data_IF_015562140376
#
_entry.id   IF_015562140376
#
_cell.length_a   1.000
_cell.length_b   1.000
_cell.length_c   1.000
_cell.angle_alpha   90.00
_cell.angle_beta   90.00
_cell.angle_gamma   90.00
#
_symmetry.space_group_name_H-M   'P 1'
#
loop_
_entity.id
_entity.type
_entity.pdbx_description
1 polymer ?
#
# COMPACT_ATOMS: atom_id res chain seq x y z
N UNK A 1 24.48 38.72 -0.94
CA UNK A 1 24.99 37.98 -0.10
C UNK A 1 24.59 36.80 -0.80
N UNK A 2 25.72 35.92 -1.13
CA UNK A 2 25.34 34.59 -2.02
C UNK A 2 24.95 33.30 -0.40
N UNK A 3 23.97 32.78 -0.46
CA UNK A 3 23.80 31.65 0.80
C UNK A 3 24.45 30.42 0.37
N UNK A 4 25.66 30.77 1.24
CA UNK A 4 26.48 29.41 0.52
C UNK A 4 25.53 28.06 1.13
N UNK A 5 24.74 27.30 0.20
CA UNK A 5 24.42 26.47 0.60
C UNK A 5 25.33 24.73 1.52
N UNK A 6 25.41 24.65 2.53
CA UNK A 6 26.04 24.02 3.79
C UNK A 6 25.82 22.78 2.91
N UNK A 7 26.89 21.74 1.49
CA UNK A 7 26.93 20.66 1.27
C UNK A 7 26.55 19.67 2.83
N UNK A 8 26.08 19.00 3.27
CA UNK A 8 26.11 18.13 4.61
C UNK A 8 26.03 16.77 4.20
N UNK A 9 27.47 16.04 4.45
CA UNK A 9 28.18 14.40 4.11
C UNK A 9 27.22 13.79 4.97
N UNK A 10 26.28 12.75 4.22
CA UNK A 10 25.67 11.84 5.69
C UNK A 10 26.58 10.78 5.26
N UNK A 11 27.13 10.06 6.34
CA UNK A 11 27.60 8.62 5.57
C UNK A 11 26.03 7.25 5.25
N UNK A 12 26.32 7.36 4.44
CA UNK A 12 25.27 5.88 3.88
C UNK A 12 24.73 5.14 5.18
N UNK A 13 26.07 4.59 5.70
CA UNK A 13 25.79 3.67 6.52
C UNK A 13 24.97 3.46 7.72
N UNK A 14 24.92 5.25 7.97
CA UNK A 14 24.10 5.85 9.23
C UNK A 14 22.70 6.52 9.13
N UNK A 15 22.44 5.77 7.93
CA UNK A 15 21.04 6.49 7.39
C UNK A 15 20.10 5.46 6.99
N UNK A 16 18.80 5.95 7.48
CA UNK A 16 17.96 4.95 6.73
C UNK A 16 17.48 5.65 6.04
N UNK A 17 17.27 4.32 4.86
CA UNK A 17 16.15 5.01 3.28
C UNK A 17 15.19 4.47 3.19
N UNK A 18 14.36 5.51 2.89
CA UNK A 18 13.04 5.21 3.47
C UNK A 18 12.53 5.24 1.20
N UNK A 19 11.91 4.03 1.17
CA UNK A 19 11.15 3.93 -0.23
C UNK A 19 9.64 4.61 -0.52
N UNK A 20 9.15 5.27 -0.96
CA UNK A 20 7.61 6.09 -1.12
C UNK A 20 7.28 5.46 -2.35
N UNK A 21 6.35 4.58 -2.29
CA UNK A 21 5.21 4.27 -3.05
C UNK A 21 3.73 4.51 -3.05
N UNK A 22 3.54 5.05 -4.10
CA UNK A 22 1.94 5.44 -3.92
C UNK A 22 0.84 3.77 -4.25
N UNK A 23 -0.14 3.98 -4.01
CA UNK A 23 -1.06 2.73 -4.27
C UNK A 23 -0.91 2.57 -5.41
N UNK A 24 -1.16 1.26 -6.06
CA UNK A 24 -1.56 0.73 -8.04
C UNK A 24 -3.35 1.71 -7.88
N UNK A 25 -3.46 1.61 -8.99
CA UNK A 25 -4.81 2.00 -9.59
C UNK A 25 -5.89 1.27 -9.10
N UNK A 26 -6.90 1.68 -8.31
CA UNK A 26 -7.87 1.44 -7.19
C UNK A 26 -9.18 2.21 -8.39
N UNK A 27 -10.69 1.09 -7.75
CA UNK A 27 -12.41 1.12 -8.69
C UNK A 27 -12.08 2.69 -8.26
N UNK A 28 -11.84 3.31 -7.02
CA UNK A 28 -11.95 4.81 -7.06
C UNK A 28 -11.37 5.99 -7.48
N UNK A 29 -10.32 5.27 -8.14
CA UNK A 29 -9.40 6.33 -8.69
C UNK A 29 -10.17 6.58 -10.83
N UNK A 30 -11.07 5.41 -10.94
CA UNK A 30 -11.49 4.83 -12.53
C UNK A 30 -12.68 5.54 -12.17
N UNK A 31 -13.52 5.72 -10.86
CA UNK A 31 -14.39 6.55 -10.85
C UNK A 31 -14.31 7.96 -10.43
N UNK A 32 -13.81 8.31 -9.87
CA UNK A 32 -12.87 9.76 -9.35
C UNK A 32 -12.53 10.75 -11.02
N UNK A 33 -11.89 9.95 -12.09
CA UNK A 33 -11.76 10.54 -13.16
C UNK A 33 -13.27 10.58 -13.91
N UNK A 34 -13.79 9.73 -13.85
CA UNK A 34 -15.43 10.26 -14.88
C UNK A 34 -15.94 11.10 -13.66
N UNK A 35 -15.98 10.96 -12.44
CA UNK A 35 -17.37 11.99 -11.95
C UNK A 35 -16.15 12.59 -10.31
N UNK A 36 -15.79 13.61 -10.44
CA UNK A 36 -14.69 14.01 -9.07
C UNK A 36 -15.42 13.86 -7.98
N UNK A 37 -17.18 14.05 -7.77
CA UNK A 37 -17.41 13.93 -6.72
C UNK A 37 -17.86 12.28 -6.25
N UNK A 38 -17.33 11.34 -6.81
CA UNK A 38 -17.46 9.98 -6.61
C UNK A 38 -16.29 10.05 -5.60
N UNK A 39 -15.16 10.82 -5.31
CA UNK A 39 -14.06 10.46 -4.39
C UNK A 39 -14.49 10.80 -2.78
N UNK A 40 -15.79 11.12 -2.61
CA UNK A 40 -16.79 10.90 -1.67
C UNK A 40 -17.42 10.00 -1.12
N UNK A 41 -17.87 9.05 -1.98
CA UNK A 41 -18.52 7.91 -2.05
C UNK A 41 -18.06 7.06 -0.78
N UNK A 42 -18.49 6.67 -0.18
CA UNK A 42 -18.68 5.84 1.47
C UNK A 42 -18.28 4.25 0.57
N UNK A 43 -19.05 3.88 -0.76
CA UNK A 43 -18.58 2.37 -1.46
C UNK A 43 -16.99 2.80 -1.74
N UNK A 44 -16.64 3.19 -2.55
CA UNK A 44 -15.42 3.65 -2.69
C UNK A 44 -14.33 4.19 -1.81
N UNK A 45 -14.83 4.35 -0.43
CA UNK A 45 -13.72 4.43 0.49
C UNK A 45 -13.01 3.58 0.79
N UNK A 46 -12.92 2.18 0.58
CA UNK A 46 -12.04 1.43 1.15
C UNK A 46 -11.76 0.70 -0.56
N UNK A 47 -11.98 0.80 -1.23
CA UNK A 47 -11.93 0.25 -3.01
C UNK A 47 -10.52 -0.59 -2.74
N UNK A 48 -10.99 -2.11 -3.41
CA UNK A 48 -9.76 -2.98 -3.90
C UNK A 48 -9.00 -2.15 -5.53
N UNK A 49 -8.12 -2.79 -6.10
CA UNK A 49 -7.58 -2.59 -7.18
C UNK A 49 -7.97 -2.91 -8.44
N UNK A 50 -7.53 -2.35 -9.17
CA UNK A 50 -8.50 -2.54 -10.80
C UNK A 50 -7.37 -3.39 -11.29
N UNK A 51 -7.59 -3.85 -12.51
CA UNK A 51 -7.17 -4.77 -13.25
C UNK A 51 -5.73 -4.46 -13.51
N UNK A 52 -5.89 -3.00 -14.34
CA UNK A 52 -4.59 -1.88 -14.31
C UNK A 52 -4.08 -2.27 -13.22
N UNK A 53 -4.35 -1.76 -12.10
CA UNK A 53 -4.02 -1.78 -10.58
C UNK A 53 -2.78 -3.03 -10.37
N UNK A 54 -3.03 -4.12 -10.34
CA UNK A 54 -2.72 -4.88 -10.75
C UNK A 54 -1.32 -5.44 -11.19
N UNK A 55 -1.60 -4.71 -12.55
CA UNK A 55 -0.56 -4.94 -13.88
C UNK A 55 0.68 -4.14 -13.19
N UNK A 56 0.25 -2.64 -12.84
CA UNK A 56 1.09 -1.87 -12.16
C UNK A 56 1.75 -2.71 -11.21
N UNK A 57 0.95 -3.65 -10.18
CA UNK A 57 1.61 -4.35 -8.98
C UNK A 57 2.50 -5.66 -9.52
N UNK A 58 2.34 -6.04 -10.60
CA UNK A 58 3.06 -7.05 -11.08
C UNK A 58 4.39 -6.01 -11.90
N UNK A 59 4.33 -5.44 -12.38
CA UNK A 59 5.54 -4.99 -12.98
C UNK A 59 6.38 -4.24 -11.85
N UNK A 60 5.76 -3.70 -10.72
CA UNK A 60 6.56 -3.37 -10.06
C UNK A 60 7.11 -4.43 -9.02
N UNK A 61 6.50 -5.29 -8.69
CA UNK A 61 7.23 -6.38 -7.99
C UNK A 61 8.11 -7.26 -8.95
N UNK A 62 8.05 -7.36 -10.07
CA UNK A 62 9.46 -7.29 -11.29
C UNK A 62 10.47 -6.39 -10.94
N UNK A 63 10.10 -5.19 -11.01
CA UNK A 63 11.16 -4.30 -11.24
C UNK A 63 11.98 -4.53 -9.61
N UNK A 64 11.38 -4.55 -8.10
CA UNK A 64 12.05 -4.54 -7.05
C UNK A 64 12.97 -5.94 -7.03
N UNK A 65 12.71 -6.67 -7.77
CA UNK A 65 13.06 -8.32 -7.62
C UNK A 65 14.47 -8.24 -7.94
N UNK A 66 14.18 -7.47 -9.42
CA UNK A 66 15.62 -8.03 -10.72
C UNK A 66 16.31 -6.54 -10.39
N UNK A 67 16.39 -5.20 -9.47
CA UNK A 67 16.88 -4.52 -9.08
C UNK A 67 17.93 -5.00 -7.24
N UNK A 68 17.03 -6.16 -6.80
CA UNK A 68 18.08 -6.50 -5.68
C UNK A 68 17.24 -5.84 -4.82
N UNK A 69 16.32 -4.88 -4.70
CA UNK A 69 15.76 -3.66 -3.99
C UNK A 69 15.56 -4.32 -2.83
N UNK A 70 14.28 -5.58 -2.75
CA UNK A 70 13.90 -6.63 -2.25
C UNK A 70 14.60 -7.45 -0.95
N UNK A 71 15.77 -7.32 -0.70
CA UNK A 71 16.48 -7.58 0.20
C UNK A 71 17.40 -6.56 0.72
N UNK A 72 17.16 -5.87 0.26
CA UNK A 72 17.18 -4.77 1.20
C UNK A 72 16.54 -3.85 2.09
N UNK A 73 14.96 -3.95 1.88
CA UNK A 73 13.94 -3.81 2.84
C UNK A 73 13.60 -4.50 3.92
N UNK A 74 14.15 -3.68 4.97
CA UNK A 74 13.97 -4.05 6.28
C UNK A 74 12.57 -3.83 7.03
N UNK A 75 11.66 -3.67 6.78
CA UNK A 75 10.01 -3.30 7.05
C UNK A 75 9.49 -2.84 5.58
N UNK A 76 7.85 -2.81 5.60
CA UNK A 76 7.06 -2.31 5.09
C UNK A 76 5.85 -1.85 5.80
N UNK A 77 5.52 -0.17 5.61
CA UNK A 77 4.61 0.73 6.18
C UNK A 77 3.56 0.43 4.95
N UNK A 78 2.19 0.52 5.48
CA UNK A 78 0.91 0.54 4.98
C UNK A 78 0.33 1.75 5.47
N UNK A 79 -0.68 2.57 5.10
CA UNK A 79 -1.83 2.43 5.38
C UNK A 79 -2.93 1.30 5.07
N UNK A 80 -3.55 1.47 5.93
CA UNK A 80 -4.58 0.29 5.94
C UNK A 80 -5.99 -0.19 5.52
N UNK A 81 -6.24 0.90 4.19
CA UNK A 81 -6.65 0.62 3.30
C UNK A 81 -6.09 -0.47 2.11
N UNK A 82 -7.88 -1.30 1.50
CA UNK A 82 -7.26 -2.26 0.79
C UNK A 82 -6.38 -1.92 -0.44
N UNK A 83 -6.49 -1.16 -0.94
CA UNK A 83 -5.75 -0.68 -2.08
C UNK A 83 -4.19 -0.58 -1.52
N UNK A 84 -3.61 -0.03 -0.77
CA UNK A 84 -2.49 0.31 -0.11
C UNK A 84 -1.97 -1.16 0.21
N UNK A 85 -2.79 -1.96 0.90
CA UNK A 85 -2.56 -3.24 1.54
C UNK A 85 -2.13 -4.12 0.10
N UNK A 86 -3.32 -4.46 -0.50
CA UNK A 86 -2.88 -4.88 -1.60
C UNK A 86 -1.92 -4.62 -2.86
N UNK A 87 -1.13 -3.39 -2.75
CA UNK A 87 -0.73 -2.87 -3.64
C UNK A 87 1.04 -3.32 -2.75
N UNK A 88 1.39 -3.28 -1.44
CA UNK A 88 2.58 -3.85 -0.40
C UNK A 88 2.17 -4.92 -0.74
N UNK A 89 1.39 -6.10 -0.48
CA UNK A 89 1.24 -7.19 -0.60
C UNK A 89 1.92 -8.06 -1.84
N UNK A 90 1.30 -7.22 -2.98
CA UNK A 90 1.76 -7.94 -4.15
C UNK A 90 3.47 -7.71 -4.70
N UNK A 91 3.76 -6.26 -3.89
CA UNK A 91 5.07 -5.72 -4.31
C UNK A 91 6.01 -6.75 -3.39
N UNK A 92 5.78 -6.61 -2.37
CA UNK A 92 6.77 -6.81 -1.54
C UNK A 92 6.37 -8.61 -0.65
N UNK A 93 5.68 -9.16 -1.30
CA UNK A 93 5.01 -9.93 -0.41
C UNK A 93 6.06 -11.43 -0.86
N UNK A 94 5.52 -12.46 -0.44
CA UNK A 94 6.30 -13.84 -1.20
C UNK A 94 5.70 -14.37 -2.35
N UNK A 95 6.38 -15.53 -2.71
CA UNK A 95 5.59 -15.98 -4.38
C UNK A 95 4.65 -16.80 -3.98
N UNK A 96 3.60 -17.30 -4.89
CA UNK A 96 2.34 -17.70 -4.89
C UNK A 96 2.64 -19.39 -4.00
N UNK A 97 1.10 -19.26 -2.66
CA UNK A 97 1.23 -20.95 -2.21
C UNK A 97 2.10 -21.45 -2.49
N UNK A 98 2.92 -21.99 -2.65
CA UNK A 98 3.27 -23.89 -3.12
C UNK A 98 2.49 -24.93 -2.54
N UNK A 99 2.09 -25.96 -2.80
CA UNK A 99 1.37 -26.62 -1.75
C UNK A 99 2.97 -27.50 -0.57
N UNK A 100 2.47 -27.55 0.41
CA UNK A 100 3.89 -28.08 1.85
C UNK A 100 3.97 -26.60 2.37
N UNK A 101 3.56 -25.68 2.17
CA UNK A 101 3.92 -23.88 3.42
C UNK A 101 3.47 -24.28 4.67
N UNK A 102 3.39 -24.76 5.72
CA UNK A 102 2.71 -24.41 7.05
C UNK A 102 3.43 -22.92 7.19
N UNK A 103 2.69 -22.07 6.78
CA UNK A 103 2.89 -20.39 7.28
C UNK A 103 1.36 -20.24 6.22
N UNK A 104 0.77 -19.24 7.63
CA UNK A 104 -0.58 -18.76 6.96
C UNK A 104 -0.29 -17.69 5.73
N UNK A 105 -1.12 -17.48 4.76
CA UNK A 105 -0.80 -16.88 3.67
C UNK A 105 -0.88 -15.20 4.34
N UNK A 106 0.03 -13.81 3.74
CA UNK A 106 -0.18 -13.17 4.11
C UNK A 106 -1.06 -11.97 3.38
N UNK A 107 -1.79 -12.35 2.42
CA UNK A 107 -2.91 -11.99 2.02
C UNK A 107 -3.87 -13.77 1.13
N UNK A 108 -4.76 -13.31 1.52
CA UNK A 108 -5.66 -14.81 1.15
C UNK A 108 -6.06 -14.62 -0.34
N UNK A 109 -6.46 -15.45 -1.04
CA UNK A 109 -6.73 -15.73 -2.49
C UNK A 109 -8.16 -14.95 -2.89
N UNK A 110 -8.59 -14.29 -3.86
CA UNK A 110 -8.94 -13.49 -4.13
C UNK A 110 -9.64 -12.06 -2.91
N UNK A 111 -8.63 -11.86 -2.20
CA UNK A 111 -9.29 -10.91 -1.10
C UNK A 111 -9.21 -9.15 -2.62
N UNK A 112 -10.50 -8.36 -2.07
CA UNK A 112 -11.06 -7.41 -2.99
C UNK A 112 -11.50 -8.04 -4.29
N UNK A 113 -12.15 -9.32 -4.45
CA UNK A 113 -12.44 -9.59 -5.75
C UNK A 113 -11.09 -9.26 -7.16
N UNK A 114 -10.49 -9.55 -6.71
CA UNK A 114 -8.71 -9.59 -7.75
C UNK A 114 -8.84 -11.13 -8.55
N UNK A 115 -9.88 -12.05 -8.25
CA UNK A 115 -9.02 -13.16 -8.73
C UNK A 115 -7.74 -13.61 -8.65
N UNK A 116 -6.91 -13.49 -7.79
CA UNK A 116 -5.81 -13.52 -7.47
C UNK A 116 -5.21 -14.49 -6.64
N UNK A 117 -4.30 -16.03 -6.43
CA UNK A 117 -3.83 -16.99 -5.73
C UNK A 117 -4.02 -16.18 -4.64
N UNK A 118 -3.58 -16.62 -3.53
CA UNK A 118 -3.03 -16.75 -2.25
C UNK A 118 -1.34 -16.04 -2.20
N UNK A 119 -1.30 -15.15 -1.54
CA UNK A 119 0.28 -14.43 -1.36
C UNK A 119 0.73 -15.10 0.01
N UNK A 120 2.25 -15.61 -0.02
CA UNK A 120 2.87 -16.06 1.18
C UNK A 120 3.16 -15.22 1.40
N UNK A 121 3.24 -15.16 3.05
CA UNK A 121 4.49 -14.53 4.13
C UNK A 121 6.03 -15.19 3.87
N UNK A 122 6.08 -16.19 3.30
CA UNK A 122 7.69 -16.60 3.31
C UNK A 122 8.55 -15.49 2.52
N UNK A 123 9.92 -15.58 3.11
CA UNK A 123 10.46 -14.67 2.39
C UNK A 123 10.30 -13.04 2.09
N UNK A 124 9.25 -12.58 2.98
CA UNK A 124 8.84 -11.37 2.92
C UNK A 124 9.49 -10.58 3.51
N UNK A 125 9.59 -9.42 3.40
CA UNK A 125 9.80 -8.11 4.80
C UNK A 125 8.85 -8.22 6.03
N UNK A 126 9.06 -7.90 7.27
CA UNK A 126 7.95 -7.71 8.19
C UNK A 126 7.09 -6.84 7.66
N UNK A 127 5.75 -6.82 7.79
CA UNK A 127 4.67 -5.70 7.51
C UNK A 127 4.24 -4.74 8.64
N UNK A 128 4.02 -3.74 8.51
CA UNK A 128 3.03 -3.32 9.74
C UNK A 128 1.72 -2.25 9.28
N UNK A 129 0.71 -2.32 9.10
CA UNK A 129 -0.35 -1.61 8.82
C UNK A 129 -1.12 -0.32 9.83
N UNK A 130 -0.75 1.11 9.54
CA UNK A 130 -0.61 1.82 10.78
C UNK A 130 -1.64 3.54 10.22
N UNK A 131 -2.71 3.91 10.83
CA UNK A 131 -2.99 4.83 10.38
C UNK A 131 -2.98 5.90 11.60
N UNK A 132 -2.77 7.03 11.70
CA UNK A 132 -2.10 8.21 12.72
C UNK A 132 -2.60 9.53 12.49
N UNK A 133 -3.30 9.55 11.25
CA UNK A 133 -4.61 10.73 11.11
C UNK A 133 -5.04 10.24 9.54
N UNK A 134 -6.54 10.80 9.85
CA UNK A 134 -7.12 10.99 8.60
C UNK A 134 -7.10 12.55 8.51
N UNK A 135 -7.35 13.18 7.12
CA UNK A 135 -6.97 14.19 7.30
C UNK A 135 -8.66 14.99 6.60
N UNK A 136 -9.37 13.80 6.09
CA UNK A 136 -10.65 14.24 5.38
C UNK A 136 -11.44 12.86 5.92
N UNK A 137 -12.54 13.03 7.41
CA UNK A 137 -13.38 12.80 7.88
C UNK A 137 -14.58 13.95 7.46
N UNK A 138 -15.49 13.46 6.26
CA UNK A 138 -16.83 14.47 6.13
C UNK A 138 -17.60 13.30 6.85
N UNK A 139 -18.09 14.23 8.05
CA UNK A 139 -18.71 13.58 8.56
C UNK A 139 -20.36 14.26 8.11
N UNK A 140 -21.22 13.41 7.77
CA UNK A 140 -22.68 13.80 7.45
C UNK A 140 -23.24 14.31 9.14
N UNK A 141 -23.27 16.16 8.34
CA UNK A 141 -23.49 16.89 9.98
C UNK A 141 -24.96 15.95 10.62
N UNK A 142 -25.34 14.83 11.06
CA UNK A 142 -26.31 14.47 12.13
C UNK A 142 -26.60 15.37 13.19
N UNK A 143 -27.54 16.53 13.47
CA UNK A 143 -27.11 17.30 14.65
C UNK A 143 -27.34 17.42 15.69
N UNK A 144 -27.11 15.48 16.22
CA UNK A 144 -27.16 14.92 17.42
C UNK A 144 -26.34 13.90 17.52
N UNK A 145 -25.24 14.47 19.02
CA UNK A 145 -24.51 13.55 19.64
C UNK A 145 -23.02 13.23 19.35
N UNK A 146 -22.10 13.91 19.84
CA UNK A 146 -21.40 13.82 20.67
C UNK A 146 -20.69 12.30 20.81
N UNK A 147 -19.91 11.40 20.11
CA UNK A 147 -19.56 9.86 20.31
C UNK A 147 -18.14 10.19 19.24
N UNK A 148 -16.91 10.90 19.82
CA UNK A 148 -16.03 11.00 19.07
C UNK A 148 -15.37 9.20 19.32
N UNK A 149 -15.37 8.68 18.03
CA UNK A 149 -14.41 7.79 18.19
C UNK A 149 -12.84 8.22 16.84
N UNK A 150 -11.74 7.95 17.09
CA UNK A 150 -10.99 7.92 16.62
C UNK A 150 -10.62 6.88 15.38
#
# INVERSE_FOLDING_TARGET
>A
MESTAGSSLYPSHRCKTLHLVRHAQGIHNVAGEKNHDAYFSEELFDAYLTPLGWQQVDNLHKHVRESGLSEGIDLVIVSPLLRTMQTAVGVFGGEGYAEGIDAPPLMVANAGNSDRSAISSLNCPPFIAVELCREHFVWPATPDNDKLFF
#
